data_IF_733886763506
#
_entry.id   IF_733886763506
#
_cell.length_a   1.000
_cell.length_b   1.000
_cell.length_c   1.000
_cell.angle_alpha   90.00
_cell.angle_beta   90.00
_cell.angle_gamma   90.00
#
_symmetry.space_group_name_H-M   'P 1'
#
loop_
_entity.id
_entity.type
_entity.pdbx_description
1 polymer ?
#
# COMPACT_ATOMS: atom_id res chain seq x y z
N UNK A 1 -7.16 32.73 -3.55
CA UNK A 1 -6.26 31.69 -2.37
C UNK A 1 -7.20 30.68 -1.35
N UNK A 2 -8.72 31.13 -1.35
CA UNK A 2 -9.96 30.26 -0.65
C UNK A 2 -10.07 28.95 -0.95
N UNK A 3 -10.15 28.69 -2.27
CA UNK A 3 -10.61 27.75 -3.03
C UNK A 3 -9.96 26.75 -2.79
N UNK A 4 -8.06 26.76 -2.41
CA UNK A 4 -7.09 26.08 -2.48
C UNK A 4 -7.67 25.42 -1.12
N UNK A 5 -8.12 26.16 0.21
CA UNK A 5 -7.81 25.60 1.41
C UNK A 5 -8.96 24.86 1.21
N UNK A 6 -10.02 25.51 0.88
CA UNK A 6 -11.94 24.57 0.95
C UNK A 6 -11.30 22.77 -0.09
N UNK A 7 -10.81 23.22 -0.94
CA UNK A 7 -10.62 21.88 -1.52
C UNK A 7 -9.45 20.55 -0.95
N UNK A 8 -8.53 21.35 -0.42
CA UNK A 8 -7.62 20.20 0.77
C UNK A 8 -8.73 20.15 1.56
N UNK A 9 -9.62 20.54 2.40
CA UNK A 9 -10.22 20.10 3.61
C UNK A 9 -11.13 19.50 3.05
N UNK A 10 -11.65 18.85 1.50
CA UNK A 10 -12.86 18.39 1.25
C UNK A 10 -12.10 17.06 0.87
N UNK A 11 -11.02 17.20 0.33
CA UNK A 11 -10.14 16.12 -0.22
C UNK A 11 -10.04 15.14 1.36
N UNK A 12 -9.26 15.75 2.64
CA UNK A 12 -8.87 15.58 3.73
C UNK A 12 -10.19 14.76 4.08
N UNK A 13 -11.34 15.40 4.57
CA UNK A 13 -12.25 15.22 4.94
C UNK A 13 -12.64 13.60 3.99
N UNK A 14 -12.91 13.31 2.60
CA UNK A 14 -13.43 12.66 1.62
C UNK A 14 -12.04 11.29 2.08
N UNK A 15 -11.14 11.42 1.57
CA UNK A 15 -10.12 10.53 2.18
C UNK A 15 -10.21 9.80 3.95
N UNK A 16 -10.89 10.43 4.88
CA UNK A 16 -11.51 9.97 6.39
C UNK A 16 -12.14 9.07 6.10
N UNK A 17 -13.19 9.64 5.68
CA UNK A 17 -14.82 9.02 4.99
C UNK A 17 -14.33 7.48 4.09
N UNK A 18 -13.40 7.68 3.64
CA UNK A 18 -13.37 6.73 2.67
C UNK A 18 -12.30 5.49 3.57
N UNK A 19 -11.82 5.79 4.23
CA UNK A 19 -10.78 5.31 5.19
C UNK A 19 -11.50 4.21 6.27
N UNK A 20 -12.65 5.61 6.97
CA UNK A 20 -13.51 4.76 7.65
C UNK A 20 -14.57 3.57 7.44
N UNK A 21 -14.72 4.07 6.11
CA UNK A 21 -15.89 2.84 5.45
C UNK A 21 -14.93 1.37 5.21
N UNK A 22 -13.41 1.55 4.70
CA UNK A 22 -12.68 0.52 4.29
C UNK A 22 -12.58 -0.11 5.83
N UNK A 23 -12.49 0.67 6.78
CA UNK A 23 -12.20 -0.65 7.95
C UNK A 23 -13.31 -0.81 7.95
N UNK A 24 -14.59 -0.49 8.19
CA UNK A 24 -15.88 -1.10 8.77
C UNK A 24 -15.94 -2.39 7.65
N UNK A 25 -16.18 -2.34 6.20
CA UNK A 25 -15.77 -3.28 5.33
C UNK A 25 -15.23 -4.11 5.78
N UNK A 26 -13.80 -4.16 5.78
CA UNK A 26 -12.86 -5.22 6.06
C UNK A 26 -13.60 -5.98 7.57
N UNK A 27 -13.92 -5.15 8.46
CA UNK A 27 -14.54 -5.75 9.91
C UNK A 27 -15.82 -6.74 9.41
N UNK A 28 -16.87 -6.03 8.40
CA UNK A 28 -17.95 -7.16 7.95
C UNK A 28 -17.42 -8.42 7.57
N UNK A 29 -16.50 -8.33 6.34
CA UNK A 29 -16.19 -9.54 6.00
C UNK A 29 -15.56 -10.20 7.37
N UNK A 30 -14.87 -9.71 8.02
CA UNK A 30 -14.15 -10.59 9.22
C UNK A 30 -15.36 -11.42 9.95
N UNK A 31 -16.48 -10.90 10.02
CA UNK A 31 -17.87 -10.90 10.99
C UNK A 31 -18.50 -11.80 10.23
N UNK A 32 -18.66 -11.38 8.76
CA UNK A 32 -19.15 -12.78 7.77
C UNK A 32 -18.73 -14.01 8.14
N UNK A 33 -17.09 -14.40 7.73
CA UNK A 33 -16.72 -15.33 7.64
C UNK A 33 -16.31 -16.34 9.03
N UNK A 34 -16.90 -15.61 10.03
CA UNK A 34 -16.79 -16.00 11.67
C UNK A 34 -18.24 -16.31 11.77
N UNK A 35 -19.21 -16.17 10.91
CA UNK A 35 -20.95 -16.47 10.85
C UNK A 35 -21.59 -16.04 12.08
N UNK A 36 -20.70 -14.68 12.27
CA UNK A 36 -21.82 -13.73 13.13
C UNK A 36 -22.57 -12.96 12.47
N UNK A 37 -24.07 -12.46 12.93
CA UNK A 37 -24.85 -11.85 12.20
C UNK A 37 -24.37 -10.08 12.17
N UNK A 38 -24.34 -9.86 11.24
CA UNK A 38 -23.98 -8.54 10.90
C UNK A 38 -24.91 -7.78 9.63
N UNK A 39 -25.20 -6.22 10.29
CA UNK A 39 -26.08 -5.58 9.73
C UNK A 39 -25.01 -4.49 8.52
N UNK A 40 -25.50 -4.27 7.74
CA UNK A 40 -24.47 -2.80 6.47
C UNK A 40 -24.66 -1.87 7.25
N UNK A 41 -25.70 -1.18 8.59
CA UNK A 41 -25.54 -0.38 9.49
C UNK A 41 -23.73 -0.17 9.88
N UNK A 42 -23.61 -2.04 10.77
CA UNK A 42 -22.35 -1.99 11.41
C UNK A 42 -21.18 -1.67 10.64
N UNK A 43 -20.95 -0.97 9.41
CA UNK A 43 -19.93 -0.24 8.68
C UNK A 43 -19.15 0.85 9.23
N UNK A 44 -20.30 1.62 9.93
CA UNK A 44 -20.09 3.01 10.23
C UNK A 44 -19.70 2.73 12.01
N UNK A 45 -19.36 1.62 12.40
CA UNK A 45 -19.51 1.75 13.79
C UNK A 45 -17.70 1.69 14.44
N UNK A 46 -16.51 1.54 13.67
CA UNK A 46 -15.20 0.93 13.89
C UNK A 46 -14.60 2.53 13.46
N UNK A 47 -15.46 3.49 13.54
CA UNK A 47 -14.54 4.64 13.47
C UNK A 47 -13.56 5.27 14.44
N UNK A 48 -13.51 4.22 15.69
CA UNK A 48 -12.94 4.14 16.96
C UNK A 48 -11.46 3.77 16.77
N UNK A 49 -11.34 2.89 15.94
CA UNK A 49 -9.95 2.22 15.36
C UNK A 49 -9.38 3.04 14.41
N UNK A 50 -9.99 4.16 13.95
CA UNK A 50 -9.40 4.99 12.06
C UNK A 50 -8.34 5.85 12.78
N UNK A 51 -8.05 6.20 14.10
CA UNK A 51 -6.59 7.05 14.40
C UNK A 51 -5.20 5.90 14.37
N UNK A 52 -5.59 4.86 14.89
CA UNK A 52 -4.77 3.80 14.85
C UNK A 52 -4.49 2.93 13.56
N UNK A 53 -5.33 3.11 12.65
CA UNK A 53 -5.13 2.70 11.52
C UNK A 53 -4.87 3.72 10.79
N UNK A 54 -4.99 4.91 10.73
CA UNK A 54 -3.91 5.81 10.15
C UNK A 54 -2.66 5.89 10.36
N UNK A 55 -2.63 5.60 12.21
CA UNK A 55 -0.84 5.59 12.18
C UNK A 55 -0.10 4.59 12.07
N UNK A 56 -0.93 2.97 11.46
CA UNK A 56 -0.30 2.15 11.10
C UNK A 56 -0.05 2.39 9.68
N UNK A 57 -0.79 2.98 9.19
CA UNK A 57 -0.79 3.63 7.21
C UNK A 57 0.90 4.89 7.82
N UNK A 58 1.07 5.51 8.29
CA UNK A 58 2.28 6.65 8.22
C UNK A 58 3.24 5.52 8.76
N UNK A 59 3.47 4.61 9.54
CA UNK A 59 4.64 4.49 9.88
C UNK A 59 4.84 3.32 8.45
N UNK A 60 3.90 2.62 7.91
CA UNK A 60 4.63 1.85 6.65
C UNK A 60 5.14 2.77 5.86
N UNK A 61 4.42 3.99 5.76
CA UNK A 61 4.86 4.86 4.67
C UNK A 61 6.45 5.34 5.09
N UNK A 62 6.68 5.57 6.28
CA UNK A 62 8.29 5.73 7.27
C UNK A 62 9.09 4.53 6.42
N UNK A 63 8.56 3.72 6.65
CA UNK A 63 9.35 1.95 6.02
C UNK A 63 9.70 2.21 4.86
N UNK A 64 8.42 2.38 3.89
CA UNK A 64 8.37 2.42 2.21
C UNK A 64 9.82 3.78 2.02
N UNK A 65 9.58 4.60 2.56
CA UNK A 65 10.27 5.73 2.59
C UNK A 65 11.90 5.04 2.48
N UNK A 66 12.25 4.61 3.57
CA UNK A 66 13.48 4.05 4.44
C UNK A 66 13.98 2.83 3.13
N UNK A 67 12.74 2.35 2.75
CA UNK A 67 13.48 1.82 1.56
C UNK A 67 13.91 2.04 0.27
N UNK A 68 13.79 2.74 0.15
CA UNK A 68 14.49 3.79 -1.18
C UNK A 68 15.68 4.81 -1.02
N UNK A 69 16.34 4.82 0.21
CA UNK A 69 17.67 5.25 0.68
C UNK A 69 18.70 4.53 0.05
N UNK A 70 18.84 3.38 -0.43
CA UNK A 70 19.89 2.20 -0.66
C UNK A 70 19.81 2.93 -2.50
N UNK A 71 18.73 3.52 -3.27
CA UNK A 71 18.79 4.03 -4.55
C UNK A 71 19.40 5.52 -4.25
N UNK A 72 18.70 6.05 -3.50
CA UNK A 72 19.39 7.38 -3.17
C UNK A 72 20.94 7.52 -3.40
N UNK A 73 21.24 7.10 -2.55
CA UNK A 73 22.94 6.79 -2.22
C UNK A 73 23.42 6.51 -3.02
N UNK A 74 23.17 5.41 -4.09
CA UNK A 74 23.76 4.62 -5.69
C UNK A 74 23.50 5.86 -6.50
N UNK A 75 22.73 6.88 -6.64
CA UNK A 75 22.40 7.92 -7.23
C UNK A 75 23.36 9.25 -7.09
N UNK A 76 23.60 9.58 -5.65
CA UNK A 76 24.10 10.73 -5.41
C UNK A 76 26.03 10.35 -5.13
N UNK A 77 26.12 8.87 -5.41
CA UNK A 77 27.60 8.61 -5.74
C UNK A 77 27.96 8.24 -7.04
N UNK A 78 27.00 8.28 -7.94
CA UNK A 78 27.87 8.03 -8.90
C UNK A 78 27.35 9.28 -9.73
N UNK A 79 26.06 9.71 -9.70
CA UNK A 79 25.94 11.51 -10.49
C UNK A 79 26.44 12.58 -9.54
N UNK A 80 26.56 12.52 -8.65
CA UNK A 80 27.24 13.81 -7.14
C UNK A 80 25.87 14.48 -6.96
N UNK A 81 25.92 16.05 -6.53
CA UNK A 81 25.09 16.70 -5.82
C UNK A 81 24.52 17.45 -7.13
N UNK A 82 25.90 17.30 -8.35
CA UNK A 82 25.14 18.51 -9.15
C UNK A 82 24.29 18.34 -10.03
N UNK A 83 23.87 16.81 -10.17
CA UNK A 83 22.17 16.18 -10.31
C UNK A 83 21.18 16.57 -9.71
N UNK A 84 20.98 16.47 -8.85
CA UNK A 84 20.31 17.20 -7.94
C UNK A 84 19.97 18.94 -8.53
N UNK A 85 20.83 19.57 -8.57
CA UNK A 85 20.18 21.13 -8.59
C UNK A 85 20.07 20.83 -9.85
N UNK A 86 20.75 20.62 -11.26
CA UNK A 86 20.28 20.60 -12.58
C UNK A 86 18.60 19.67 -12.79
N UNK A 87 18.29 19.21 -12.10
CA UNK A 87 17.03 18.50 -11.57
C UNK A 87 16.19 19.97 -11.29
N UNK A 88 16.45 20.11 -10.25
CA UNK A 88 15.61 21.52 -9.60
C UNK A 88 15.48 22.73 -10.73
N UNK A 89 16.76 23.15 -10.93
CA UNK A 89 16.91 23.97 -12.07
C UNK A 89 15.91 24.15 -13.38
N UNK A 90 15.95 22.37 -13.88
CA UNK A 90 15.27 22.48 -15.27
C UNK A 90 13.61 21.69 -14.94
N UNK A 91 13.31 21.75 -14.02
CA UNK A 91 11.94 21.29 -13.72
C UNK A 91 11.14 21.82 -14.47
N UNK A 92 11.04 23.42 -15.26
CA UNK A 92 10.53 24.38 -15.62
C UNK A 92 10.76 24.55 -17.19
N UNK A 93 11.88 23.47 -17.29
CA UNK A 93 12.20 23.45 -19.16
C UNK A 93 11.68 22.99 -19.96
N UNK A 94 11.20 23.15 -21.05
CA UNK A 94 10.65 22.46 -22.29
C UNK A 94 11.93 21.75 -22.67
N UNK A 95 12.93 21.27 -22.47
CA UNK A 95 13.65 19.99 -22.98
C UNK A 95 14.44 19.35 -21.42
N UNK A 96 13.42 19.67 -20.62
CA UNK A 96 13.86 18.51 -19.01
C UNK A 96 13.67 16.96 -19.45
N UNK A 97 12.87 16.14 -20.42
CA UNK A 97 13.03 15.05 -20.31
C UNK A 97 14.52 14.48 -21.34
N UNK A 98 15.02 14.98 -22.46
CA UNK A 98 16.43 14.69 -23.17
C UNK A 98 17.05 15.16 -21.78
N UNK A 99 17.26 16.32 -21.26
CA UNK A 99 18.39 16.51 -20.24
C UNK A 99 18.85 15.04 -19.10
N UNK A 100 17.38 14.59 -18.65
CA UNK A 100 17.29 13.39 -17.92
C UNK A 100 17.93 12.02 -19.16
N UNK A 101 17.33 12.19 -19.69
CA UNK A 101 17.81 10.88 -20.87
C UNK A 101 19.47 10.81 -21.07
N UNK A 102 19.63 11.91 -21.04
CA UNK A 102 21.24 11.77 -21.20
C UNK A 102 22.11 12.27 -20.10
N UNK A 103 21.62 12.21 -18.56
CA UNK A 103 22.14 11.68 -17.67
C UNK A 103 22.22 10.06 -17.51
N UNK A 104 20.74 9.33 -17.42
CA UNK A 104 20.66 8.33 -16.90
C UNK A 104 20.78 7.30 -18.47
N UNK A 105 21.83 6.09 -18.11
CA UNK A 105 21.56 5.00 -19.14
C UNK A 105 20.68 4.24 -18.51
N UNK A 106 20.30 3.41 -19.70
CA UNK A 106 19.07 2.45 -19.27
C UNK A 106 19.57 1.08 -18.20
N UNK A 107 21.18 0.84 -17.93
CA UNK A 107 21.28 -0.21 -17.26
C UNK A 107 21.03 0.62 -15.67
N UNK A 108 21.27 2.08 -15.61
CA UNK A 108 21.25 2.81 -14.35
C UNK A 108 19.81 2.96 -13.67
N UNK A 109 18.79 2.80 -15.03
CA UNK A 109 17.50 3.10 -14.60
C UNK A 109 17.15 1.42 -13.81
N UNK A 110 17.52 0.21 -14.75
CA UNK A 110 17.55 -1.00 -14.17
C UNK A 110 17.89 -1.10 -12.77
N UNK A 111 18.75 -0.55 -12.36
CA UNK A 111 19.72 -0.76 -10.82
C UNK A 111 19.06 0.44 -9.89
N UNK A 112 17.94 1.21 -10.68
CA UNK A 112 17.76 2.43 -9.25
C UNK A 112 15.91 1.60 -8.97
N UNK A 113 15.52 1.34 -9.78
CA UNK A 113 13.95 0.44 -10.11
C UNK A 113 14.41 -0.76 -9.03
N UNK A 114 15.54 -1.99 -9.45
CA UNK A 114 15.64 -2.76 -8.69
C UNK A 114 15.95 -2.27 -7.20
N UNK A 115 16.91 -1.50 -6.81
CA UNK A 115 17.16 -0.83 -5.40
C UNK A 115 15.61 -0.67 -4.55
N UNK A 116 14.84 -0.30 -5.28
CA UNK A 116 13.85 0.42 -4.96
C UNK A 116 12.39 -0.82 -4.64
N UNK A 117 12.32 -1.23 -5.61
CA UNK A 117 11.44 -2.62 -5.98
C UNK A 117 11.80 -4.02 -5.08
N UNK A 118 12.73 -4.04 -4.92
CA UNK A 118 13.06 -5.31 -4.02
C UNK A 118 12.62 -4.88 -3.05
N UNK A 119 13.19 -4.51 -2.12
CA UNK A 119 13.42 -3.98 -0.83
C UNK A 119 11.56 -3.68 -0.50
N UNK A 120 10.92 -2.69 -1.06
CA UNK A 120 9.32 -1.90 -0.99
C UNK A 120 8.71 -3.92 -1.05
N UNK A 121 8.75 -4.46 -2.28
CA UNK A 121 7.58 -5.43 -2.55
C UNK A 121 8.20 -6.56 -1.27
N UNK A 122 9.38 -6.84 -1.09
CA UNK A 122 9.49 -7.82 0.17
C UNK A 122 8.97 -7.04 1.26
N UNK A 123 9.10 -6.00 2.06
CA UNK A 123 8.70 -5.89 3.26
C UNK A 123 7.02 -5.80 3.05
N UNK A 124 6.66 -4.84 1.84
CA UNK A 124 4.88 -5.18 1.99
C UNK A 124 4.59 -6.74 2.05
N UNK A 125 4.91 -7.18 1.22
CA UNK A 125 4.41 -8.80 1.35
C UNK A 125 5.02 -9.05 2.57
N UNK A 126 5.71 -8.95 3.77
CA UNK A 126 5.85 -9.16 5.26
C UNK A 126 5.03 -7.98 5.96
N UNK A 127 4.22 -7.35 5.77
CA UNK A 127 3.72 -6.28 6.21
C UNK A 127 2.07 -6.62 6.08
N UNK A 128 1.91 -7.30 4.88
CA UNK A 128 0.45 -7.27 3.86
C UNK A 128 -1.05 -7.61 5.02
N UNK A 129 -0.49 -7.93 6.14
CA UNK A 129 -1.74 -8.53 7.00
C UNK A 129 -1.68 -7.35 8.50
N UNK A 130 -1.38 -6.79 8.26
CA UNK A 130 -0.95 -5.38 9.81
C UNK A 130 -2.17 -5.07 9.99
N UNK A 131 -2.58 -4.23 8.35
CA UNK A 131 -3.75 -3.60 8.63
C UNK A 131 -4.77 -4.81 9.19
N UNK A 132 -5.08 -5.92 9.12
CA UNK A 132 -6.02 -6.86 9.43
C UNK A 132 -5.84 -7.06 10.88
N UNK A 133 -4.53 -7.10 11.58
CA UNK A 133 -4.13 -7.23 12.98
C UNK A 133 -5.04 -6.62 13.99
N UNK A 134 -4.50 -4.91 13.41
CA UNK A 134 -5.54 -3.61 13.85
C UNK A 134 -6.67 -3.57 13.82
N UNK A 135 -7.58 -3.76 12.59
CA UNK A 135 -9.17 -3.96 12.43
C UNK A 135 -9.80 -4.69 13.44
N UNK A 136 -9.33 -6.09 13.19
CA UNK A 136 -9.79 -7.48 13.46
C UNK A 136 -9.56 -8.05 15.36
N UNK A 137 -8.58 -7.67 15.35
CA UNK A 137 -7.64 -8.42 16.93
C UNK A 137 -7.70 -6.94 17.91
N UNK A 138 -7.69 -5.73 16.85
CA UNK A 138 -7.31 -4.60 17.93
C UNK A 138 -5.87 -4.65 18.61
N UNK A 139 -4.63 -5.07 17.96
CA UNK A 139 -3.37 -5.08 17.78
C UNK A 139 -3.17 -3.52 18.13
N UNK A 140 -2.28 -2.96 18.48
CA UNK A 140 -1.58 -1.59 18.44
C UNK A 140 -0.39 -2.21 17.59
N UNK A 141 -0.25 -0.44 16.72
CA UNK A 141 0.47 -0.43 15.02
C UNK A 141 1.40 -1.50 15.01
N UNK A 142 2.68 -1.29 16.14
CA UNK A 142 3.76 -2.01 16.08
C UNK A 142 3.74 -3.75 16.73
N UNK A 143 3.17 -4.03 17.19
CA UNK A 143 2.42 -5.29 17.64
C UNK A 143 1.96 -5.97 16.55
N UNK A 144 0.85 -5.42 15.76
CA UNK A 144 0.22 -5.99 14.39
C UNK A 144 1.47 -6.21 13.68
N UNK A 145 2.67 -4.99 13.17
CA UNK A 145 3.22 -5.52 12.41
C UNK A 145 4.51 -6.32 12.48
N UNK A 146 4.61 -6.55 13.90
CA UNK A 146 5.35 -7.53 14.84
C UNK A 146 4.61 -9.19 14.11
N UNK A 147 3.42 -8.72 14.45
CA UNK A 147 2.66 -10.60 14.32
C UNK A 147 2.26 -10.20 12.52
N UNK A 148 2.31 -9.82 11.51
CA UNK A 148 1.86 -9.58 10.23
C UNK A 148 3.45 -10.48 10.17
N UNK A 149 4.72 -9.78 10.31
CA UNK A 149 6.20 -10.22 10.18
C UNK A 149 6.31 -12.15 10.20
N UNK A 150 5.68 -12.06 11.47
CA UNK A 150 6.07 -13.38 11.85
C UNK A 150 4.98 -14.70 11.10
N UNK A 151 4.11 -14.24 11.17
CA UNK A 151 3.33 -14.68 10.21
C UNK A 151 3.02 -15.24 8.78
N UNK A 152 3.64 -14.44 8.11
CA UNK A 152 3.73 -14.06 6.68
C UNK A 152 5.94 -14.66 6.46
N UNK A 153 6.59 -15.45 7.37
CA UNK A 153 7.32 -15.80 7.22
C UNK A 153 7.41 -17.05 6.71
N UNK A 154 7.19 -18.27 7.20
CA UNK A 154 6.73 -19.48 6.29
C UNK A 154 5.88 -19.46 5.25
N UNK A 155 5.46 -18.33 4.96
CA UNK A 155 4.28 -18.45 3.71
C UNK A 155 4.31 -17.30 2.53
N UNK A 156 5.66 -16.53 2.90
CA UNK A 156 5.89 -15.50 1.61
C UNK A 156 5.70 -15.90 0.44
N UNK A 157 6.18 -17.41 -0.14
CA UNK A 157 5.73 -17.70 -1.19
C UNK A 157 4.83 -17.85 -1.80
N UNK A 158 3.56 -18.21 -1.14
CA UNK A 158 2.50 -18.82 -1.10
C UNK A 158 1.61 -17.56 -1.32
N UNK A 159 1.72 -15.96 -0.52
CA UNK A 159 1.19 -14.89 -0.17
C UNK A 159 1.99 -14.19 -1.50
N UNK A 160 3.07 -14.44 -1.79
CA UNK A 160 3.68 -13.75 -3.64
C UNK A 160 2.79 -14.22 -5.00
N UNK A 161 2.15 -15.50 -4.59
CA UNK A 161 1.54 -16.32 -6.19
C UNK A 161 0.41 -15.79 -5.61
N UNK A 162 -0.60 -15.59 -4.48
CA UNK A 162 -1.60 -15.21 -4.37
C UNK A 162 -1.61 -13.68 -5.37
N UNK A 163 -0.73 -12.73 -4.58
CA UNK A 163 -0.60 -11.52 -5.35
C UNK A 163 -0.41 -11.74 -6.59
N UNK A 164 0.34 -12.18 -7.31
CA UNK A 164 0.26 -12.20 -8.98
C UNK A 164 -0.86 -12.83 -9.01
N UNK A 165 -1.49 -14.18 -8.78
CA UNK A 165 -3.21 -14.18 -8.96
C UNK A 165 -3.88 -13.14 -9.31
N UNK A 166 -3.90 -12.21 -8.15
CA UNK A 166 -4.85 -11.13 -8.10
C UNK A 166 -4.35 -10.26 -9.00
N UNK A 167 -3.32 -9.88 -9.50
CA UNK A 167 -2.67 -9.51 -10.00
C UNK A 167 -3.49 -9.35 -11.81
N UNK A 168 -3.30 -10.52 -12.16
CA UNK A 168 -3.59 -10.84 -13.25
C UNK A 168 -5.35 -10.94 -13.48
N UNK A 169 -6.07 -11.81 -12.26
CA UNK A 169 -7.54 -11.83 -12.37
C UNK A 169 -7.94 -9.92 -12.42
N UNK A 170 -7.51 -9.32 -11.41
CA UNK A 170 -8.10 -7.60 -11.65
C UNK A 170 -7.70 -7.02 -13.10
N UNK A 171 -6.65 -7.49 -14.19
CA UNK A 171 -6.12 -6.95 -15.06
C UNK A 171 -7.00 -7.33 -16.15
N UNK A 172 -7.37 -8.46 -15.65
CA UNK A 172 -8.92 -9.47 -16.70
C UNK A 172 -10.19 -8.28 -16.05
N UNK A 173 -10.41 -7.63 -14.97
CA UNK A 173 -11.04 -7.14 -14.58
C UNK A 173 -11.38 -6.01 -14.93
N UNK A 174 -10.14 -5.20 -15.42
CA UNK A 174 -10.25 -3.22 -15.86
C UNK A 174 -10.44 -3.79 -17.46
N UNK A 175 -9.57 -4.86 -18.13
CA UNK A 175 -10.26 -5.28 -19.74
C UNK A 175 -11.35 -5.12 -19.75
N UNK A 176 -12.44 -5.94 -19.10
CA UNK A 176 -13.51 -5.72 -19.49
C UNK A 176 -14.15 -4.86 -18.99
N UNK A 177 -14.02 -3.38 -18.40
CA UNK A 177 -14.08 -2.42 -17.63
C UNK A 177 -15.50 -2.05 -16.37
N UNK A 178 -16.02 -3.22 -16.39
CA UNK A 178 -17.15 -3.14 -15.56
C UNK A 178 -16.70 -4.27 -14.70
N UNK A 179 -15.67 -5.39 -15.02
CA UNK A 179 -15.25 -6.11 -14.36
C UNK A 179 -14.74 -5.97 -13.25
N UNK A 180 -14.06 -4.93 -13.28
CA UNK A 180 -12.82 -4.35 -11.66
C UNK A 180 -14.28 -4.60 -10.30
N UNK A 181 -15.04 -4.26 -11.22
CA UNK A 181 -15.95 -3.87 -10.07
C UNK A 181 -16.84 -4.91 -9.22
N UNK A 182 -16.03 -6.41 -9.37
CA UNK A 182 -16.33 -7.12 -9.41
C UNK A 182 -15.34 -7.98 -8.52
N UNK A 183 -14.24 -7.97 -10.06
CA UNK A 183 -12.59 -8.59 -9.15
C UNK A 183 -12.40 -8.04 -7.93
N UNK A 184 -12.09 -6.64 -7.60
CA UNK A 184 -11.56 -5.69 -6.57
C UNK A 184 -12.20 -6.73 -5.46
N UNK A 185 -13.45 -6.76 -4.98
CA UNK A 185 -14.22 -7.33 -4.00
C UNK A 185 -13.30 -8.91 -3.79
N UNK A 186 -14.16 -9.26 -4.75
CA UNK A 186 -13.56 -10.55 -4.99
C UNK A 186 -12.56 -11.24 -4.12
N UNK A 187 -11.11 -10.13 -5.01
CA UNK A 187 -10.01 -10.78 -4.64
C UNK A 187 -9.52 -10.13 -2.83
N UNK A 188 -10.44 -9.56 -2.91
CA UNK A 188 -10.22 -8.37 -1.41
C UNK A 188 -10.72 -9.53 -0.36
N UNK A 189 -11.92 -10.21 -0.49
CA UNK A 189 -12.81 -11.36 0.21
C UNK A 189 -11.69 -12.52 0.40
N UNK A 190 -10.77 -13.29 -0.79
CA UNK A 190 -10.08 -14.39 -0.65
C UNK A 190 -9.07 -14.03 0.10
N UNK A 191 -8.23 -12.82 0.12
CA UNK A 191 -7.21 -12.36 1.15
C UNK A 191 -7.77 -12.52 2.54
N UNK A 192 -9.07 -11.84 3.06
CA UNK A 192 -9.46 -11.85 4.16
C UNK A 192 -9.43 -13.47 4.39
N UNK A 193 -9.94 -14.08 4.00
CA UNK A 193 -10.35 -15.66 3.73
C UNK A 193 -8.48 -16.46 4.26
N UNK A 194 -7.82 -16.13 3.14
CA UNK A 194 -6.28 -16.50 3.54
C UNK A 194 -5.96 -16.18 4.56
N UNK A 195 -5.82 -15.10 5.06
CA UNK A 195 -5.63 -14.60 6.57
C UNK A 195 -6.05 -15.27 7.67
N UNK A 196 -7.54 -15.70 8.09
CA UNK A 196 -8.16 -16.45 8.49
C UNK A 196 -7.25 -17.75 8.51
N UNK A 197 -7.24 -18.65 7.52
CA UNK A 197 -7.06 -19.63 7.59
C UNK A 197 -5.67 -20.27 7.47
N UNK A 198 -4.23 -19.15 7.70
CA UNK A 198 -3.18 -19.05 8.24
C UNK A 198 -2.88 -18.51 9.43
N UNK A 199 -3.70 -17.95 10.70
CA UNK A 199 -3.97 -17.54 11.43
C UNK A 199 -4.51 -18.55 12.63
N UNK A 200 -5.49 -19.14 11.93
CA UNK A 200 -6.13 -20.57 12.71
C UNK A 200 -5.15 -22.05 12.85
N UNK A 201 -3.92 -21.79 12.22
CA UNK A 201 -2.90 -22.48 12.18
C UNK A 201 -1.57 -21.85 13.10
#
# INVERSE_FOLDING_TARGET
>A
NDYSIQYIIFLVSTWFLVTGIEIGYTKFIFNKIDDKDVKISNLFNYFDILPRYIFGILINFIIIIACTLPAIVFVYYKYGPQLITTIINSINDPYYQELIDSYFNSSDIIIILSLILIPVVFIQLRLCFFNFYIIDKGYLVLDAMKKSWAITGDHILNILIYFLIFVVFNLLGVLSMIGIFFTAPISYLFFCIYFRLINNY
#
